data_IF_321710632984
#
_entry.id   IF_321710632984
#
_cell.length_a   1.000
_cell.length_b   1.000
_cell.length_c   1.000
_cell.angle_alpha   90.00
_cell.angle_beta   90.00
_cell.angle_gamma   90.00
#
_symmetry.space_group_name_H-M   'P 1'
#
loop_
_entity.id
_entity.type
_entity.pdbx_description
1 polymer ?
#
# COMPACT_ATOMS: atom_id res chain seq x y z
N UNK A 1 17.22 -6.29 4.69
CA UNK A 1 16.58 -6.93 3.40
C UNK A 1 18.03 -8.08 2.96
N UNK A 2 18.43 -9.04 3.89
CA UNK A 2 19.45 -9.94 3.85
C UNK A 2 18.82 -11.02 3.00
N UNK A 3 18.56 -11.66 1.73
CA UNK A 3 17.85 -12.82 1.31
C UNK A 3 16.78 -12.56 0.26
N UNK A 4 16.62 -11.16 0.08
CA UNK A 4 15.38 -11.02 -1.63
C UNK A 4 16.68 -10.94 -2.56
N UNK A 5 15.66 -11.10 -4.08
CA UNK A 5 16.36 -10.49 -5.24
C UNK A 5 16.45 -9.10 -5.22
N UNK A 6 17.61 -8.44 -5.98
CA UNK A 6 17.50 -7.30 -5.91
C UNK A 6 16.34 -6.35 -6.41
N UNK A 7 16.29 -6.64 -7.91
CA UNK A 7 14.89 -6.30 -8.31
C UNK A 7 13.81 -6.12 -7.51
N UNK A 8 13.63 -6.94 -7.02
CA UNK A 8 12.71 -6.94 -5.74
C UNK A 8 12.44 -6.17 -4.79
N UNK A 9 13.83 -5.86 -4.07
CA UNK A 9 14.78 -4.82 -2.98
C UNK A 9 14.18 -3.41 -3.74
N UNK A 10 14.37 -3.13 -5.28
CA UNK A 10 14.43 -1.74 -5.77
C UNK A 10 13.11 -0.94 -6.51
N UNK A 11 11.88 -2.59 -6.04
CA UNK A 11 11.07 -2.19 -6.47
C UNK A 11 9.87 -1.81 -4.66
N UNK A 12 10.52 -3.27 -4.07
CA UNK A 12 10.20 -2.42 -2.43
C UNK A 12 10.24 -0.94 -2.42
N UNK A 13 11.84 -0.60 -2.10
CA UNK A 13 11.99 0.84 -1.96
C UNK A 13 11.18 1.80 -2.94
N UNK A 14 10.97 1.57 -4.14
CA UNK A 14 10.07 2.60 -4.89
C UNK A 14 8.67 2.46 -4.52
N UNK A 15 7.81 1.33 -3.57
CA UNK A 15 6.86 1.78 -3.59
C UNK A 15 6.28 2.03 -2.00
N UNK A 16 7.53 1.89 -1.40
CA UNK A 16 7.93 2.77 0.31
C UNK A 16 7.65 4.21 0.01
N UNK A 17 8.85 4.66 -1.29
CA UNK A 17 8.40 6.26 -1.46
C UNK A 17 7.07 6.81 -2.29
N UNK A 18 5.92 5.88 -2.70
CA UNK A 18 4.99 6.10 -3.15
C UNK A 18 3.76 6.04 -2.20
N UNK A 19 4.17 5.39 -1.28
CA UNK A 19 3.34 4.98 0.17
C UNK A 19 3.50 6.50 0.83
N UNK A 20 4.44 7.04 0.93
CA UNK A 20 5.08 8.24 1.44
C UNK A 20 4.33 9.35 0.87
N UNK A 21 4.43 9.68 -0.45
CA UNK A 21 4.06 10.66 -0.95
C UNK A 21 2.25 10.57 -1.00
N UNK A 22 1.99 9.83 -0.62
CA UNK A 22 0.27 9.83 -0.59
C UNK A 22 -0.13 9.87 0.74
N UNK A 23 1.14 9.34 2.40
CA UNK A 23 0.77 9.37 3.36
C UNK A 23 0.92 11.39 3.82
N UNK A 24 2.11 11.68 2.90
CA UNK A 24 2.66 13.52 3.05
C UNK A 24 1.30 14.38 2.19
N UNK A 25 0.74 13.83 1.37
CA UNK A 25 -0.31 14.67 0.84
C UNK A 25 -1.55 14.39 1.56
N UNK A 26 -1.72 13.79 2.51
CA UNK A 26 -3.48 13.44 3.15
C UNK A 26 -2.92 13.99 4.57
N UNK A 27 -1.58 14.11 5.00
CA UNK A 27 -1.06 14.93 5.98
C UNK A 27 -1.27 16.70 6.04
N UNK A 28 -1.06 16.87 4.46
CA UNK A 28 -1.02 18.33 3.95
C UNK A 28 -2.36 18.93 4.04
N UNK A 29 -3.39 17.98 3.97
CA UNK A 29 -5.29 17.89 4.02
C UNK A 29 -5.34 17.93 5.40
N UNK A 30 -4.86 17.85 6.29
CA UNK A 30 -5.11 17.41 7.79
C UNK A 30 -5.75 16.73 8.30
N UNK A 31 -5.02 15.39 7.46
CA UNK A 31 -5.25 13.78 8.16
C UNK A 31 -4.25 13.77 9.19
N UNK A 32 -4.19 13.11 10.42
CA UNK A 32 -3.10 13.15 11.04
C UNK A 32 -3.21 11.71 11.31
N UNK A 33 -4.24 11.11 11.87
CA UNK A 33 -4.97 10.22 12.86
C UNK A 33 -4.35 8.43 11.67
N UNK A 34 -3.25 7.68 12.68
CA UNK A 34 -2.78 6.43 11.94
C UNK A 34 -3.99 5.46 11.09
N UNK A 35 -5.46 5.71 12.02
CA UNK A 35 -6.43 5.53 11.41
C UNK A 35 -7.23 5.31 10.01
N UNK A 36 -7.21 6.52 9.65
CA UNK A 36 -7.64 7.22 8.74
C UNK A 36 -6.59 6.45 7.66
N UNK A 37 -5.20 6.52 7.72
CA UNK A 37 -4.42 5.82 6.85
C UNK A 37 -4.81 4.38 6.55
N UNK A 38 -5.32 3.67 7.70
CA UNK A 38 -5.58 2.11 7.34
C UNK A 38 -6.79 2.35 6.71
N UNK A 39 -7.68 3.26 7.06
CA UNK A 39 -8.92 2.91 5.98
C UNK A 39 -8.51 3.31 4.39
N UNK A 40 -7.90 4.26 4.14
CA UNK A 40 -7.51 4.68 2.87
C UNK A 40 -6.58 3.05 2.06
N UNK A 41 -5.84 2.65 2.75
CA UNK A 41 -5.21 1.72 2.65
C UNK A 41 -6.63 0.78 1.90
N UNK A 42 -7.25 0.43 3.02
CA UNK A 42 -8.12 -0.70 2.86
C UNK A 42 -9.30 -0.42 1.51
N UNK A 43 -9.45 0.88 1.47
CA UNK A 43 -10.26 1.02 0.13
C UNK A 43 -9.78 1.44 -1.33
N UNK A 44 -8.02 1.52 -1.44
CA UNK A 44 -7.33 1.03 -2.18
C UNK A 44 -7.03 -0.11 -2.56
N UNK A 45 -7.22 -0.84 -1.29
CA UNK A 45 -7.02 -2.93 -1.37
C UNK A 45 -8.17 -3.00 -2.19
N UNK A 46 -9.71 -2.67 -1.77
CA UNK A 46 -11.10 -3.63 -2.40
C UNK A 46 -10.56 -2.42 -3.48
N UNK A 47 -11.03 -1.47 -3.81
CA UNK A 47 -10.72 -0.95 -5.00
C UNK A 47 -10.00 -2.06 -6.26
N UNK A 48 -8.81 -2.39 -6.20
CA UNK A 48 -8.02 -3.24 -6.60
C UNK A 48 -8.49 -4.35 -6.76
N UNK A 49 -8.37 -5.31 -5.65
CA UNK A 49 -8.40 -6.62 -5.60
C UNK A 49 -9.77 -7.47 -5.50
N UNK A 50 -10.55 -6.16 -5.09
CA UNK A 50 -11.76 -6.64 -4.27
C UNK A 50 -11.98 -7.15 -2.90
N UNK A 51 -11.20 -6.75 -1.91
CA UNK A 51 -10.70 -7.19 -0.81
C UNK A 51 -9.71 -6.49 -0.17
N UNK A 52 -10.44 -6.31 1.35
CA UNK A 52 -9.45 -5.73 1.86
C UNK A 52 -8.55 -6.03 2.75
N UNK A 53 -7.62 -5.41 3.59
CA UNK A 53 -6.21 -5.97 3.62
C UNK A 53 -6.81 -7.12 4.41
N UNK A 54 -7.42 -7.41 5.40
CA UNK A 54 -7.51 -8.10 6.10
C UNK A 54 -7.91 -9.61 5.45
N UNK A 55 -8.50 -9.26 4.55
CA UNK A 55 -8.96 -10.75 3.67
C UNK A 55 -7.82 -11.12 2.37
N UNK A 56 -6.91 -10.52 2.59
CA UNK A 56 -5.99 -10.15 1.21
C UNK A 56 -4.89 -10.78 2.16
N UNK A 57 -4.64 -10.49 3.62
CA UNK A 57 -3.49 -11.20 3.90
C UNK A 57 -4.35 -12.79 4.48
N UNK A 58 -5.27 -12.72 4.63
CA UNK A 58 -5.70 -14.53 4.71
C UNK A 58 -5.36 -14.73 3.45
N UNK A 59 -5.56 -14.35 2.44
CA UNK A 59 -5.46 -14.96 0.94
C UNK A 59 -3.70 -15.49 0.78
N UNK A 60 -3.02 -14.82 1.24
CA UNK A 60 -1.70 -14.57 1.91
C UNK A 60 -1.21 -16.13 2.66
N UNK A 61 -1.90 -16.61 3.29
CA UNK A 61 -1.87 -17.21 4.82
C UNK A 61 -0.81 -16.48 5.85
N UNK A 62 -1.01 -15.30 5.33
CA UNK A 62 -0.67 -14.55 6.85
C UNK A 62 -1.55 -14.66 7.88
N UNK A 63 -1.34 -14.46 9.27
CA UNK A 63 -1.88 -14.62 10.33
C UNK A 63 -2.28 -13.57 10.91
N UNK A 64 -3.27 -13.28 10.86
CA UNK A 64 -3.77 -12.00 11.70
C UNK A 64 -3.56 -11.52 12.52
N UNK A 65 -2.73 -11.86 13.34
CA UNK A 65 -1.62 -11.98 14.40
C UNK A 65 -0.42 -11.74 13.99
N UNK A 66 0.22 -12.16 12.89
CA UNK A 66 1.02 -11.41 12.42
C UNK A 66 1.47 -10.46 12.09
N UNK A 67 3.01 -10.25 12.66
CA UNK A 67 3.46 -8.69 12.66
C UNK A 67 4.17 -8.44 10.82
N UNK A 68 4.05 -9.42 10.06
CA UNK A 68 4.40 -9.64 8.49
C UNK A 68 3.68 -8.70 8.08
N UNK A 69 4.26 -8.10 7.52
CA UNK A 69 3.74 -7.00 6.37
C UNK A 69 3.06 -7.68 4.56
N UNK A 70 1.77 -7.32 4.45
CA UNK A 70 1.32 -8.17 3.24
C UNK A 70 2.05 -8.06 1.99
N UNK A 71 2.77 -6.45 1.92
CA UNK A 71 3.10 -5.89 0.68
C UNK A 71 4.90 -6.68 0.96
N UNK A 72 4.99 -8.00 1.18
CA UNK A 72 6.20 -8.44 1.61
C UNK A 72 5.75 -10.01 0.88
N UNK A 73 5.14 -9.92 0.60
CA UNK A 73 3.93 -11.76 0.53
C UNK A 73 3.05 -11.70 -1.16
N UNK A 74 2.88 -10.36 -1.65
CA UNK A 74 2.19 -10.23 -2.61
C UNK A 74 2.95 -10.59 -3.80
N UNK A 75 2.25 -11.16 -4.78
CA UNK A 75 3.12 -10.74 -5.87
C UNK A 75 3.66 -9.84 -6.90
N UNK A 76 4.49 -10.07 -7.82
CA UNK A 76 4.97 -8.33 -8.55
C UNK A 76 3.72 -7.82 -9.57
N UNK A 77 2.82 -8.40 -9.77
CA UNK A 77 1.55 -7.71 -10.29
C UNK A 77 0.92 -7.07 -8.95
N UNK A 78 0.84 -7.74 -8.03
CA UNK A 78 -0.17 -6.93 -6.82
C UNK A 78 0.58 -5.92 -5.90
N UNK A 79 1.56 -6.26 -6.36
CA UNK A 79 2.64 -5.02 -5.58
C UNK A 79 2.56 -3.96 -6.43
N UNK A 80 2.92 -3.90 -8.07
CA UNK A 80 2.70 -2.47 -9.45
C UNK A 80 1.13 -1.96 -8.85
N UNK A 81 0.39 -3.21 -8.99
CA UNK A 81 -0.93 -2.40 -8.96
C UNK A 81 -1.63 -1.47 -7.54
N UNK A 82 -0.80 -2.09 -5.95
CA UNK A 82 -1.08 -1.11 -5.28
C UNK A 82 -0.29 0.10 -5.21
N UNK A 83 0.85 0.14 -5.88
CA UNK A 83 2.00 1.21 -6.63
C UNK A 83 0.81 2.19 -7.40
N UNK A 84 0.20 1.48 -8.54
CA UNK A 84 -0.50 2.16 -9.53
C UNK A 84 -1.64 3.30 -8.49
N UNK A 85 -2.68 2.21 -7.72
CA UNK A 85 -3.93 2.70 -6.81
C UNK A 85 -3.00 4.01 -5.65
N UNK A 86 -2.10 3.62 -4.92
CA UNK A 86 -1.52 4.80 -3.98
C UNK A 86 -1.23 5.96 -5.19
N UNK A 87 -0.20 5.97 -6.18
CA UNK A 87 0.15 7.05 -6.89
C UNK A 87 -1.21 7.79 -7.70
N UNK A 88 -1.98 7.19 -8.05
CA UNK A 88 -3.15 7.86 -9.15
C UNK A 88 -4.12 8.49 -8.28
N UNK A 89 -4.44 7.85 -6.43
CA UNK A 89 -5.04 8.42 -5.55
C UNK A 89 -4.30 9.84 -5.48
N UNK A 90 -2.82 9.73 -4.98
CA UNK A 90 -2.00 10.93 -4.78
C UNK A 90 -2.27 11.97 -6.09
N UNK A 91 -1.86 11.54 -7.01
CA UNK A 91 -2.22 12.54 -8.17
C UNK A 91 -3.71 13.50 -8.62
N UNK A 92 -4.78 12.48 -8.15
CA UNK A 92 -5.82 12.65 -8.53
C UNK A 92 -6.16 13.45 -7.65
N UNK A 93 -5.68 13.64 -5.93
CA UNK A 93 -6.01 14.09 -5.21
C UNK A 93 -5.91 16.14 -5.78
N UNK A 94 -4.12 15.86 -5.67
CA UNK A 94 -3.58 16.92 -5.89
C UNK A 94 -4.02 17.83 -7.22
N UNK A 95 -4.78 17.35 -8.58
CA UNK A 95 -5.41 17.89 -9.53
C UNK A 95 -6.86 18.16 -8.76
N UNK A 96 -7.44 17.42 -7.66
CA UNK A 96 -8.89 18.69 -7.47
C UNK A 96 -8.22 19.26 -6.45
N UNK A 97 -7.14 20.27 -6.46
CA UNK A 97 -7.05 21.56 -5.39
C UNK A 97 -7.47 22.47 -5.79
#
# INVERSE_FOLDING_TARGET
MKGYPKNWIDKRLRGIAIRQDLTDEWTNRGISKKQDYAILTNEISKATFGVDIKEHKQLKDINEKSKQNLRDHVTDLELIFSMLGEKATTEITQANN
#
